data_IF_951783510052
#
_entry.id   IF_951783510052
#
_cell.length_a   1.000
_cell.length_b   1.000
_cell.length_c   1.000
_cell.angle_alpha   90.00
_cell.angle_beta   90.00
_cell.angle_gamma   90.00
#
_symmetry.space_group_name_H-M   'P 1'
#
loop_
_entity.id
_entity.type
_entity.pdbx_description
1 polymer ?
#
# COMPACT_ATOMS: atom_id res chain seq x y z
N UNK A 1 16.06 8.45 14.38
CA UNK A 1 16.51 8.00 14.43
C UNK A 1 15.65 6.36 14.10
N UNK A 2 15.10 5.96 15.12
CA UNK A 2 14.41 4.71 15.23
C UNK A 2 12.91 4.80 14.41
N UNK A 3 12.79 5.82 14.47
CA UNK A 3 11.29 6.02 13.69
C UNK A 3 11.01 5.87 12.36
N UNK A 4 12.22 6.77 11.87
CA UNK A 4 12.77 6.91 10.25
C UNK A 4 13.09 5.84 9.84
N UNK A 5 14.02 4.83 10.02
CA UNK A 5 14.37 3.35 9.32
C UNK A 5 13.09 2.85 9.98
N UNK A 6 12.48 2.73 10.56
CA UNK A 6 10.76 1.62 10.71
C UNK A 6 9.36 2.01 10.19
N UNK A 7 9.50 3.61 9.40
CA UNK A 7 8.12 3.70 8.93
C UNK A 7 7.88 3.04 7.91
N UNK A 8 8.97 2.98 7.23
CA UNK A 8 8.93 2.00 5.60
C UNK A 8 8.00 0.70 5.79
N UNK A 9 9.10 -0.18 6.68
CA UNK A 9 8.34 -1.31 7.18
C UNK A 9 7.18 -1.66 7.68
N UNK A 10 6.80 -0.60 8.62
CA UNK A 10 5.42 -0.28 9.25
C UNK A 10 4.27 0.26 8.58
N UNK A 11 4.42 0.54 7.40
CA UNK A 11 3.92 1.02 6.25
C UNK A 11 3.26 -0.47 5.33
N UNK A 12 4.49 -0.79 4.95
CA UNK A 12 4.68 -1.84 4.82
C UNK A 12 4.23 -3.44 5.15
N UNK A 13 3.99 -3.27 6.42
CA UNK A 13 2.86 -4.39 6.98
C UNK A 13 1.37 -4.12 7.06
N UNK A 14 0.99 -2.64 6.95
CA UNK A 14 0.08 -2.21 6.82
C UNK A 14 -0.83 -2.16 5.43
N UNK A 15 0.09 -2.73 4.39
CA UNK A 15 -0.14 -3.04 2.85
C UNK A 15 -0.17 -4.28 3.18
N UNK A 16 0.58 -5.43 3.93
CA UNK A 16 0.37 -6.51 4.20
C UNK A 16 -0.82 -7.46 4.08
N UNK A 17 -1.44 -6.56 5.45
CA UNK A 17 -2.40 -6.91 6.44
C UNK A 17 -3.74 -6.67 5.42
N UNK A 18 -3.56 -5.61 4.42
CA UNK A 18 -4.31 -4.78 3.48
C UNK A 18 -4.93 -5.76 2.25
N UNK A 19 -3.54 -6.52 1.78
CA UNK A 19 -4.20 -7.42 0.95
C UNK A 19 -4.68 -8.72 1.40
N UNK A 20 -3.83 -9.19 2.76
CA UNK A 20 -4.63 -10.71 3.33
C UNK A 20 -6.61 -10.23 3.24
N UNK A 21 -6.87 -9.58 4.26
CA UNK A 21 -8.04 -8.78 4.14
C UNK A 21 -8.74 -8.90 2.70
N UNK A 22 -8.33 -8.37 1.70
CA UNK A 22 -9.19 -8.25 0.64
C UNK A 22 -8.84 -9.24 -0.23
N UNK A 23 -7.89 -10.00 -0.04
CA UNK A 23 -8.20 -11.16 -0.49
C UNK A 23 -9.24 -12.36 0.13
N UNK A 24 -8.99 -11.91 1.61
CA UNK A 24 -9.66 -13.35 2.07
C UNK A 24 -11.62 -12.95 1.63
N UNK A 25 -11.99 -11.77 1.95
CA UNK A 25 -13.29 -10.92 1.62
C UNK A 25 -13.57 -11.39 -0.45
N UNK A 26 -12.46 -11.14 -0.83
CA UNK A 26 -12.59 -11.51 -2.50
C UNK A 26 -13.00 -12.96 -2.76
N UNK A 27 -12.37 -13.65 -2.04
CA UNK A 27 -12.70 -15.34 -1.82
C UNK A 27 -13.95 -15.98 -1.93
N UNK A 28 -14.65 -14.73 -0.70
CA UNK A 28 -15.53 -15.54 0.05
C UNK A 28 -16.65 -14.80 -1.00
N UNK A 29 -16.68 -13.49 -1.84
CA UNK A 29 -17.65 -12.89 -2.66
C UNK A 29 -17.50 -14.06 -4.54
N UNK A 30 -16.47 -14.42 -4.61
CA UNK A 30 -16.29 -15.52 -5.96
C UNK A 30 -16.36 -16.77 -5.69
N UNK A 31 -16.59 -17.65 -3.92
CA UNK A 31 -16.40 -18.69 -3.90
C UNK A 31 -15.55 -19.64 -4.34
N UNK A 32 -14.12 -18.72 -4.13
CA UNK A 32 -12.99 -19.42 -5.00
C UNK A 32 -12.22 -19.91 -3.58
N UNK A 33 -12.56 -21.51 -3.47
CA UNK A 33 -12.27 -22.06 -2.27
C UNK A 33 -10.47 -22.86 -2.91
N UNK A 34 -10.18 -22.78 -3.98
CA UNK A 34 -8.68 -23.38 -4.61
C UNK A 34 -7.50 -22.57 -4.27
N UNK A 35 -6.26 -23.19 -4.11
CA UNK A 35 -5.07 -22.39 -3.98
C UNK A 35 -5.18 -21.46 -3.09
N UNK A 36 -5.38 -21.44 -1.82
CA UNK A 36 -5.60 -20.14 -1.17
C UNK A 36 -4.63 -19.62 -0.60
N UNK A 37 -2.99 -20.35 -0.22
CA UNK A 37 -1.87 -20.22 0.35
C UNK A 37 -1.22 -19.37 -1.56
N UNK A 38 -1.76 -19.90 -2.34
CA UNK A 38 -1.08 -19.60 -4.06
C UNK A 38 -1.71 -18.08 -4.09
N UNK A 39 -2.72 -17.79 -3.53
CA UNK A 39 -3.14 -16.27 -3.77
C UNK A 39 -2.97 -15.31 -2.48
N UNK A 40 -3.46 -15.77 -1.49
CA UNK A 40 -2.57 -15.54 -0.17
C UNK A 40 -1.57 -14.56 -0.35
N UNK A 41 -0.09 -15.20 -0.46
CA UNK A 41 1.16 -15.19 -0.30
C UNK A 41 1.61 -13.87 -1.33
N UNK A 42 1.08 -13.97 -2.44
CA UNK A 42 1.42 -12.65 -3.15
C UNK A 42 0.62 -11.43 -3.10
N UNK A 43 -0.67 -11.58 -2.61
CA UNK A 43 -1.49 -10.75 -1.99
C UNK A 43 -1.10 -9.78 -0.88
N UNK A 44 0.14 -10.70 -0.02
CA UNK A 44 0.80 -10.15 0.98
C UNK A 44 1.99 -9.64 0.74
N UNK A 45 2.65 -10.26 -0.04
CA UNK A 45 3.97 -9.72 -0.12
C UNK A 45 4.58 -8.99 -1.18
N UNK A 46 3.22 -8.69 -2.35
CA UNK A 46 3.60 -7.98 -3.34
C UNK A 46 3.46 -6.19 -2.57
N UNK A 47 2.24 -6.31 -2.63
CA UNK A 47 1.86 -5.10 -1.63
C UNK A 47 2.91 -4.34 -0.81
N UNK A 48 3.25 -5.46 0.37
CA UNK A 48 4.28 -4.53 0.81
C UNK A 48 5.51 -4.65 0.64
N UNK A 49 5.84 -5.17 -0.99
CA UNK A 49 7.53 -4.43 -0.83
C UNK A 49 7.20 -3.73 -1.77
N UNK A 50 5.67 -3.44 -2.44
CA UNK A 50 5.40 -2.18 -3.36
C UNK A 50 5.31 -0.93 -2.54
N UNK A 51 5.02 -0.74 -1.39
CA UNK A 51 5.18 0.27 -0.21
C UNK A 51 6.46 0.33 0.58
N UNK A 52 6.97 -0.60 0.49
CA UNK A 52 8.36 -0.64 1.50
C UNK A 52 8.83 0.48 -0.02
N UNK A 53 9.22 -0.09 -1.06
CA UNK A 53 9.92 0.42 -1.97
C UNK A 53 9.65 1.79 -2.38
N UNK A 54 8.34 2.06 -2.96
CA UNK A 54 7.65 3.67 -3.22
C UNK A 54 8.40 4.00 -1.42
N UNK A 55 8.30 4.15 -0.58
CA UNK A 55 8.49 4.76 0.70
C UNK A 55 9.84 5.04 0.86
N UNK A 56 10.41 3.87 0.45
CA UNK A 56 12.30 4.15 0.43
C UNK A 56 12.93 5.04 -1.04
N UNK A 57 12.11 5.06 -2.10
CA UNK A 57 12.65 5.87 -3.71
C UNK A 57 11.85 6.93 -3.61
N UNK A 58 10.71 7.16 -2.67
CA UNK A 58 10.38 8.24 -2.53
C UNK A 58 11.11 9.51 -1.41
N UNK A 59 11.78 8.66 -0.32
CA UNK A 59 12.46 9.46 0.21
C UNK A 59 13.80 9.72 -0.15
N UNK A 60 14.41 8.73 -1.03
CA UNK A 60 15.63 9.19 -1.51
C UNK A 60 15.53 9.72 -2.73
N UNK A 61 14.36 10.33 -3.67
CA UNK A 61 15.06 10.67 -4.84
C UNK A 61 13.96 11.78 -5.08
N UNK A 62 12.94 12.31 -4.11
CA UNK A 62 11.88 13.18 -3.99
C UNK A 62 12.29 14.37 -2.85
N UNK A 63 13.39 13.62 -1.87
CA UNK A 63 13.57 14.62 -0.57
C UNK A 63 14.82 15.03 -0.58
N UNK A 64 15.83 14.33 -1.10
CA UNK A 64 17.42 14.83 -0.96
C UNK A 64 17.69 15.58 -2.88
N UNK A 65 16.98 14.98 -4.16
CA UNK A 65 17.31 15.75 -4.95
C UNK A 65 16.50 16.84 -5.71
N UNK A 66 14.80 17.00 -5.51
CA UNK A 66 14.83 18.48 -6.29
C UNK A 66 13.00 18.78 -5.31
N UNK A 67 12.78 17.92 -4.13
CA UNK A 67 11.33 18.68 -3.57
C UNK A 67 11.80 19.14 -2.18
N UNK A 68 12.22 20.72 -1.66
CA UNK A 68 12.69 21.74 -0.69
C UNK A 68 11.65 21.23 0.76
N UNK A 69 11.80 20.20 1.08
CA UNK A 69 10.90 19.50 2.25
C UNK A 69 10.70 20.63 3.55
N UNK A 70 10.48 21.91 3.24
CA UNK A 70 10.21 22.66 3.82
C UNK A 70 8.92 22.67 3.87
N UNK A 71 7.68 21.92 4.03
CA UNK A 71 6.62 21.98 3.93
C UNK A 71 5.56 21.13 4.62
N UNK A 72 5.69 21.20 5.94
CA UNK A 72 4.72 19.84 7.19
C UNK A 72 3.70 19.57 6.15
N UNK A 73 2.92 20.06 5.60
CA UNK A 73 1.74 19.97 4.61
C UNK A 73 1.84 18.70 3.76
N UNK A 74 3.12 18.72 3.05
CA UNK A 74 3.57 18.36 2.16
C UNK A 74 4.06 16.79 2.67
N UNK A 75 4.66 16.65 3.63
CA UNK A 75 5.19 15.27 4.38
C UNK A 75 3.68 14.96 4.75
N UNK A 76 2.81 15.23 5.11
CA UNK A 76 1.64 14.35 5.82
C UNK A 76 0.86 14.02 4.83
N UNK A 77 0.39 15.17 3.82
CA UNK A 77 -0.17 14.41 2.68
C UNK A 77 0.21 13.15 1.76
N UNK A 78 2.11 13.13 2.00
CA UNK A 78 2.53 11.94 1.38
C UNK A 78 2.50 10.59 2.17
N UNK A 79 2.16 10.58 3.36
CA UNK A 79 1.47 9.81 4.19
C UNK A 79 0.96 9.51 4.06
N UNK A 80 -0.69 10.33 3.99
CA UNK A 80 -1.45 10.33 3.70
C UNK A 80 -2.13 9.22 2.80
N UNK A 81 -1.13 9.93 1.59
CA UNK A 81 -1.26 9.03 0.09
C UNK A 81 -1.15 7.75 -0.18
N UNK A 82 0.34 7.34 0.61
CA UNK A 82 1.09 6.41 0.28
C UNK A 82 0.31 5.17 1.30
N UNK A 83 -0.46 5.79 2.62
CA UNK A 83 -0.93 4.67 3.36
C UNK A 83 -2.06 4.78 3.09
N UNK A 84 -3.30 5.41 2.32
CA UNK A 84 -4.22 4.79 2.22
C UNK A 84 -4.27 4.33 0.44
N UNK A 85 -3.41 4.65 -0.27
CA UNK A 85 -3.33 4.01 -1.88
C UNK A 85 -2.66 2.45 -1.63
N UNK A 86 -1.37 2.50 -0.59
CA UNK A 86 -0.97 1.31 -0.56
C UNK A 86 -1.19 0.50 0.47
N UNK A 87 -2.02 0.35 1.25
CA UNK A 87 -3.18 -0.53 2.01
C UNK A 87 -4.37 -0.57 1.30
N UNK A 88 -5.00 0.09 0.69
CA UNK A 88 -6.60 -0.12 0.16
C UNK A 88 -6.68 -0.65 -1.35
N UNK A 89 -6.60 0.28 -2.34
CA UNK A 89 -6.55 0.25 -3.46
C UNK A 89 -5.92 -0.41 -4.12
N UNK A 90 -4.11 -0.76 -4.02
CA UNK A 90 -3.10 -1.88 -4.51
C UNK A 90 -3.51 -2.55 -4.31
N UNK A 91 -3.74 -3.69 -2.99
CA UNK A 91 -4.15 -4.41 -2.71
C UNK A 91 -5.68 -5.01 -3.37
N UNK A 92 -6.65 -4.28 -2.89
CA UNK A 92 -7.96 -4.56 -3.92
C UNK A 92 -7.73 -4.99 -5.13
N UNK A 93 -6.98 -4.25 -5.67
CA UNK A 93 -6.59 -4.33 -7.33
C UNK A 93 -6.06 -5.74 -7.58
N UNK A 94 -4.84 -5.88 -7.00
CA UNK A 94 -3.94 -7.22 -6.78
C UNK A 94 -4.77 -8.45 -6.44
N UNK A 95 -5.63 -8.31 -5.39
CA UNK A 95 -6.58 -9.28 -4.89
C UNK A 95 -7.87 -9.65 -6.22
N UNK A 96 -8.16 -8.59 -6.83
CA UNK A 96 -8.93 -8.67 -8.19
C UNK A 96 -8.25 -9.78 -8.98
N UNK A 97 -7.25 -8.95 -9.39
CA UNK A 97 -6.55 -9.74 -10.25
C UNK A 97 -6.45 -11.44 -10.23
N UNK A 98 -5.54 -11.56 -9.52
CA UNK A 98 -5.22 -12.92 -8.69
C UNK A 98 -5.99 -13.53 -8.73
N UNK A 99 -7.26 -13.34 -7.80
CA UNK A 99 -8.57 -14.60 -7.71
C UNK A 99 -9.27 -14.71 -9.33
N UNK A 100 -9.17 -13.40 -9.99
CA UNK A 100 -9.69 -13.36 -11.43
C UNK A 100 -8.85 -14.29 -12.38
N UNK A 101 -7.62 -14.71 -12.36
CA UNK A 101 -7.56 -15.51 -12.98
C UNK A 101 -7.38 -16.94 -12.50
N UNK A 102 -7.47 -16.88 -11.24
CA UNK A 102 -8.15 -18.03 -10.65
C UNK A 102 -8.78 -18.88 -11.31
N UNK A 103 -10.19 -17.99 -11.24
CA UNK A 103 -11.58 -18.32 -11.87
C UNK A 103 -11.00 -18.52 -13.54
N UNK A 104 -10.78 -17.65 -14.22
CA UNK A 104 -10.63 -18.37 -15.59
C UNK A 104 -9.69 -19.70 -15.75
N UNK A 105 -8.87 -20.25 -14.78
CA UNK A 105 -7.73 -21.10 -15.02
C UNK A 105 -8.97 -21.83 -14.25
N UNK A 106 -9.52 -22.64 -13.30
CA UNK A 106 -10.29 -24.06 -12.53
C UNK A 106 -11.69 -23.83 -13.25
N UNK A 107 -12.60 -22.66 -13.48
CA UNK A 107 -13.74 -22.30 -13.79
C UNK A 107 -13.93 -21.46 -14.89
N UNK A 108 -13.89 -22.10 -16.21
CA UNK A 108 -13.26 -20.89 -17.39
C UNK A 108 -14.82 -20.79 -17.49
N UNK A 109 -15.82 -21.64 -17.39
CA UNK A 109 -17.56 -21.52 -17.18
C UNK A 109 -17.89 -20.35 -16.98
N UNK A 110 -17.54 -20.03 -15.28
CA UNK A 110 -17.70 -18.84 -14.30
C UNK A 110 -16.72 -17.93 -15.00
N UNK A 111 -15.99 -17.63 -16.10
CA UNK A 111 -15.30 -16.58 -15.78
C UNK A 111 -16.06 -15.34 -16.93
N UNK A 112 -15.96 -14.32 -16.79
CA UNK A 112 -16.42 -13.38 -17.48
C UNK A 112 -16.29 -13.08 -18.25
N UNK A 113 -17.22 -13.46 -19.13
CA UNK A 113 -16.67 -12.60 -21.07
C UNK A 113 -15.56 -11.08 -21.09
N UNK A 114 -14.18 -10.96 -21.90
CA UNK A 114 -13.36 -9.97 -21.91
C UNK A 114 -13.93 -8.76 -21.82
N UNK A 115 -15.40 -8.63 -22.36
CA UNK A 115 -15.77 -7.05 -23.15
C UNK A 115 -16.19 -7.16 -21.59
N UNK A 116 -16.68 -7.89 -20.42
CA UNK A 116 -17.61 -7.52 -19.12
C UNK A 116 -16.56 -7.91 -18.16
N UNK A 117 -15.66 -8.37 -17.91
CA UNK A 117 -14.44 -8.52 -16.88
C UNK A 117 -14.50 -7.40 -15.85
N UNK A 118 -13.79 -6.47 -16.94
CA UNK A 118 -13.69 -5.23 -15.82
C UNK A 118 -15.19 -4.77 -14.98
N UNK A 119 -16.36 -4.32 -15.33
CA UNK A 119 -17.32 -3.80 -15.13
C UNK A 119 -17.56 -4.98 -14.00
N UNK A 120 -17.83 -6.12 -14.29
CA UNK A 120 -17.87 -7.64 -13.33
C UNK A 120 -16.69 -7.12 -11.62
N UNK A 121 -15.33 -6.98 -11.91
CA UNK A 121 -14.53 -6.62 -11.14
C UNK A 121 -14.75 -5.17 -10.12
N UNK A 122 -14.64 -4.12 -11.41
CA UNK A 122 -15.48 -2.79 -10.88
C UNK A 122 -16.92 -2.93 -9.46
N UNK A 123 -17.50 -4.19 -9.71
CA UNK A 123 -18.89 -4.32 -8.94
C UNK A 123 -18.50 -4.88 -7.94
N UNK A 124 -17.29 -5.88 -8.02
CA UNK A 124 -16.71 -6.64 -6.75
C UNK A 124 -16.13 -5.95 -5.73
N UNK A 125 -15.29 -4.83 -6.73
CA UNK A 125 -14.61 -4.21 -5.37
C UNK A 125 -15.29 -3.28 -4.58
N UNK A 126 -16.49 -2.57 -5.15
CA UNK A 126 -17.44 -1.74 -4.32
C UNK A 126 -17.42 -1.81 -2.91
N UNK A 127 -18.14 -3.33 -2.39
CA UNK A 127 -18.65 -4.07 -1.49
C UNK A 127 -17.37 -3.77 -0.57
N UNK A 128 -16.44 -4.53 -1.23
CA UNK A 128 -14.71 -4.94 -0.38
C UNK A 128 -14.14 -3.36 0.06
N UNK A 129 -14.22 -2.63 -0.87
CA UNK A 129 -13.99 -0.80 -0.46
C UNK A 129 -14.88 -0.50 0.31
N UNK A 130 -15.72 -0.50 0.67
CA UNK A 130 -16.88 -0.05 1.48
C UNK A 130 -16.59 -0.39 3.33
N UNK A 131 -16.28 -2.05 2.90
CA UNK A 131 -16.00 -2.42 4.26
C UNK A 131 -13.98 -2.10 4.66
N UNK A 132 -13.42 -2.32 3.74
CA UNK A 132 -11.95 -1.76 4.29
C UNK A 132 -11.79 -0.46 4.73
N UNK A 133 -12.73 0.72 4.22
CA UNK A 133 -12.63 1.80 4.36
C UNK A 133 -12.73 2.67 5.84
N UNK A 134 -12.67 1.56 6.84
CA UNK A 134 -12.42 2.17 8.30
C UNK A 134 -10.79 1.68 8.28
N UNK A 135 -10.17 0.44 7.73
CA UNK A 135 -8.77 0.22 7.62
C UNK A 135 -8.13 1.14 6.99
N UNK A 136 -8.58 1.81 5.80
CA UNK A 136 -7.69 2.58 5.09
C UNK A 136 -7.45 3.90 5.41
N UNK A 137 -8.97 4.51 5.84
CA UNK A 137 -9.14 6.13 6.88
C UNK A 137 -7.93 5.88 7.84
N UNK A 138 -7.71 4.49 8.83
CA UNK A 138 -6.74 3.90 10.38
C UNK A 138 -4.91 4.50 9.02
N UNK A 139 -4.93 3.68 8.42
CA UNK A 139 -4.01 3.73 7.86
C UNK A 139 -3.43 4.37 6.69
N UNK A 140 -4.14 5.74 6.43
CA UNK A 140 -4.19 7.14 6.25
C UNK A 140 -3.53 8.02 7.12
N UNK A 141 -4.72 7.98 8.80
CA UNK A 141 -4.13 8.87 9.51
C UNK A 141 -2.87 8.74 10.38
N UNK A 142 -2.50 7.06 10.31
CA UNK A 142 -0.89 6.45 10.65
C UNK A 142 -0.02 7.36 9.60
N UNK A 143 0.16 6.66 8.32
CA UNK A 143 0.79 7.51 7.93
C UNK A 143 0.94 8.67 7.53
N UNK A 144 -0.06 9.97 7.73
CA UNK A 144 0.00 11.28 8.22
C UNK A 144 1.09 11.47 9.31
N UNK A 145 0.56 11.10 10.52
CA UNK A 145 1.84 10.86 11.46
C UNK A 145 2.67 10.52 11.61
N UNK A 146 3.32 9.24 10.81
CA UNK A 146 4.73 9.19 10.42
C UNK A 146 5.43 9.90 10.04
N UNK A 147 4.83 10.82 8.73
CA UNK A 147 4.96 12.01 8.01
C UNK A 147 4.91 13.30 8.54
N UNK A 148 4.66 13.48 9.86
CA UNK A 148 4.67 14.58 10.18
C UNK A 148 5.96 14.55 11.42
N UNK A 149 6.26 13.30 11.54
CA UNK A 149 7.53 12.67 12.78
C UNK A 149 8.37 12.77 12.05
N UNK A 150 8.76 12.35 10.71
CA UNK A 150 9.54 12.33 9.53
C UNK A 150 9.86 13.44 9.76
N UNK A 151 9.22 14.60 9.14
CA UNK A 151 9.43 16.22 8.84
C UNK A 151 9.73 16.89 10.49
N UNK A 152 9.60 16.32 11.20
CA UNK A 152 10.57 16.49 12.55
C UNK A 152 12.02 16.05 12.65
N UNK A 153 12.05 14.92 12.27
CA UNK A 153 13.50 14.41 12.61
C UNK A 153 14.11 15.32 11.32
N UNK A 154 13.69 15.44 10.23
CA UNK A 154 14.87 16.04 9.19
C UNK A 154 14.69 17.22 9.71
N UNK A 155 13.81 18.59 10.56
CA UNK A 155 14.29 20.00 10.70
C UNK A 155 15.31 19.83 11.66
N UNK A 156 15.25 19.08 12.52
CA UNK A 156 16.03 18.89 13.67
C UNK A 156 17.84 18.58 13.08
N UNK A 157 17.81 17.34 12.04
CA UNK A 157 18.77 16.95 11.23
C UNK A 157 19.45 18.34 10.51
N UNK A 158 18.73 19.30 9.90
CA UNK A 158 18.99 20.26 8.94
C UNK A 158 19.58 21.31 9.60
N UNK A 159 19.39 21.65 11.25
CA UNK A 159 19.95 22.59 12.17
C UNK A 159 21.13 22.65 12.96
N UNK A 160 21.60 21.21 12.80
CA UNK A 160 22.59 21.14 12.72
C UNK A 160 23.81 21.06 12.10
N UNK A 161 24.96 21.85 12.56
CA UNK A 161 25.90 22.23 11.56
C UNK A 161 26.96 20.97 10.94
N UNK A 162 26.98 20.93 9.59
CA UNK A 162 27.36 19.77 9.03
C UNK A 162 28.39 18.92 9.83
N UNK A 163 27.99 17.76 10.36
CA UNK A 163 29.09 16.87 10.93
C UNK A 163 30.13 16.23 10.15
N UNK A 164 31.25 16.55 10.03
CA UNK A 164 32.03 15.84 9.11
C UNK A 164 32.44 14.23 8.65
N UNK A 165 31.03 13.89 8.44
CA UNK A 165 31.20 12.34 8.33
C UNK A 165 30.06 12.14 7.34
N UNK A 166 30.23 12.44 6.20
CA UNK A 166 29.77 11.80 5.16
C UNK A 166 30.30 11.55 3.48
N UNK A 167 31.15 10.38 3.35
CA UNK A 167 32.05 10.36 2.42
C UNK A 167 31.12 10.71 1.23
N UNK A 168 31.73 11.34 0.17
CA UNK A 168 30.96 11.62 -1.31
C UNK A 168 30.30 10.33 -1.89
#
# INVERSE_FOLDING_TARGET
>A
RKIFNNAAPLMGVGAAMGGLVSNSMLRTLMQVREASLASALPSAFIPFLTVTMIHQVVLDRVFVGRCRLNCELCATTRGILIGAIGSGVHPIAMALLLNGMLIARYRPWDAPTPGEALRHMLKLSKPVMRRLTPFMLAQAAFGAYLGSKQFSVYTKLRSLPPSEDLPA
#
